data_IF_407536931586
#
_entry.id   IF_407536931586
#
_cell.length_a   1.000
_cell.length_b   1.000
_cell.length_c   1.000
_cell.angle_alpha   90.00
_cell.angle_beta   90.00
_cell.angle_gamma   90.00
#
_symmetry.space_group_name_H-M   'P 1'
#
loop_
_entity.id
_entity.type
_entity.pdbx_description
1 polymer ?
#
# COMPACT_ATOMS: atom_id res chain seq x y z
N UNK A 1 8.39 -25.71 0.73
CA UNK A 1 8.57 -26.98 -0.17
C UNK A 1 7.80 -26.71 -1.39
N UNK A 2 8.14 -26.89 -2.92
CA UNK A 2 7.08 -26.70 -3.64
C UNK A 2 7.41 -28.40 -4.33
N UNK A 3 6.14 -28.87 -3.89
CA UNK A 3 5.92 -30.49 -4.81
C UNK A 3 5.15 -30.19 -5.93
N UNK A 4 5.48 -29.58 -6.42
CA UNK A 4 4.39 -29.81 -7.91
C UNK A 4 5.90 -30.71 -9.16
N UNK A 5 6.14 -31.58 -9.85
CA UNK A 5 6.79 -31.85 -10.53
C UNK A 5 6.23 -31.44 -12.38
N UNK A 6 5.53 -30.49 -12.44
CA UNK A 6 5.29 -30.04 -13.94
C UNK A 6 5.95 -28.73 -14.15
N UNK A 7 6.27 -28.28 -14.69
CA UNK A 7 7.11 -27.05 -15.13
C UNK A 7 6.16 -25.73 -15.41
N UNK A 8 6.53 -24.85 -14.57
CA UNK A 8 5.07 -23.84 -14.82
C UNK A 8 5.94 -22.45 -14.89
N UNK A 9 4.88 -21.78 -16.30
CA UNK A 9 5.83 -20.45 -16.53
C UNK A 9 4.65 -19.60 -16.69
N UNK A 10 5.32 -17.96 -16.16
CA UNK A 10 4.15 -17.10 -16.86
C UNK A 10 4.96 -16.37 -17.85
N UNK A 11 4.08 -15.74 -18.71
CA UNK A 11 4.39 -14.77 -19.92
C UNK A 11 3.59 -13.75 -19.73
N UNK A 12 4.44 -12.40 -19.89
CA UNK A 12 3.09 -11.17 -20.21
C UNK A 12 3.59 -9.83 -20.84
N UNK A 13 2.84 -9.08 -22.10
CA UNK A 13 3.54 -8.09 -22.34
C UNK A 13 4.20 -7.40 -21.91
N UNK A 14 3.80 -6.69 -20.34
CA UNK A 14 4.08 -6.20 -19.60
C UNK A 14 3.57 -6.20 -18.48
N UNK A 15 3.94 -6.39 -17.13
CA UNK A 15 3.44 -6.47 -15.91
C UNK A 15 3.04 -5.02 -15.30
N UNK A 16 1.88 -4.52 -15.37
CA UNK A 16 1.58 -3.74 -15.02
C UNK A 16 0.86 -3.17 -13.74
N UNK A 17 1.20 -4.29 -12.98
CA UNK A 17 0.38 -3.94 -11.52
C UNK A 17 1.05 -5.02 -10.46
N UNK A 18 1.82 -4.54 -9.40
CA UNK A 18 2.74 -5.29 -8.30
C UNK A 18 1.94 -6.99 -8.35
N UNK A 19 0.76 -6.94 -7.99
CA UNK A 19 -0.13 -8.07 -8.11
C UNK A 19 0.55 -9.09 -9.78
N UNK A 20 0.12 -8.71 -10.39
CA UNK A 20 0.86 -9.66 -11.50
C UNK A 20 2.07 -9.97 -11.61
N UNK A 21 3.10 -9.36 -10.92
CA UNK A 21 4.65 -9.34 -10.87
C UNK A 21 4.68 -10.56 -9.38
N UNK A 22 3.87 -10.25 -7.91
CA UNK A 22 3.68 -11.11 -7.67
C UNK A 22 3.01 -12.49 -7.49
N UNK A 23 2.03 -12.68 -8.75
CA UNK A 23 1.86 -13.89 -9.24
C UNK A 23 2.78 -14.64 -9.79
N UNK A 24 3.34 -14.09 -10.64
CA UNK A 24 4.74 -13.86 -12.20
C UNK A 24 5.69 -14.50 -11.31
N UNK A 25 6.18 -14.08 -9.86
CA UNK A 25 7.24 -14.57 -9.10
C UNK A 25 7.09 -15.67 -8.43
N UNK A 26 5.97 -16.56 -8.13
CA UNK A 26 5.47 -17.63 -8.11
C UNK A 26 5.80 -18.42 -9.12
N UNK A 27 5.88 -18.44 -10.57
CA UNK A 27 6.34 -19.40 -11.25
C UNK A 27 7.82 -20.01 -11.29
N UNK A 28 8.17 -21.29 -12.19
CA UNK A 28 9.84 -21.46 -12.12
C UNK A 28 10.36 -20.59 -13.20
N UNK A 29 9.68 -20.37 -13.90
CA UNK A 29 10.41 -19.38 -15.01
C UNK A 29 9.33 -18.02 -15.85
N UNK A 30 9.87 -16.58 -15.23
CA UNK A 30 9.08 -15.84 -15.70
C UNK A 30 9.91 -14.97 -16.91
N UNK A 31 9.09 -14.91 -18.16
CA UNK A 31 9.48 -14.53 -19.47
C UNK A 31 8.38 -12.77 -19.54
N UNK A 32 9.15 -11.91 -19.96
CA UNK A 32 9.07 -10.57 -20.51
C UNK A 32 9.84 -10.20 -22.28
N UNK A 33 8.78 -8.97 -22.81
CA UNK A 33 9.37 -8.76 -24.00
C UNK A 33 10.60 -7.64 -23.71
N UNK A 34 11.60 -7.63 -24.72
CA UNK A 34 13.12 -7.32 -24.33
C UNK A 34 12.75 -5.42 -24.49
N UNK A 35 11.53 -5.31 -24.85
CA UNK A 35 11.25 -3.69 -25.05
C UNK A 35 10.68 -3.20 -23.99
N UNK A 36 10.43 -3.60 -22.69
CA UNK A 36 9.56 -3.44 -21.83
C UNK A 36 10.26 -3.37 -20.63
N UNK A 37 9.93 -2.07 -19.54
CA UNK A 37 10.82 -1.80 -18.74
C UNK A 37 10.15 -2.94 -17.23
N UNK A 38 10.81 -3.86 -16.49
CA UNK A 38 10.38 -4.63 -15.57
C UNK A 38 9.88 -3.09 -14.46
N UNK A 39 8.48 -3.16 -14.14
CA UNK A 39 7.80 -2.42 -12.56
C UNK A 39 8.21 -2.96 -11.71
N UNK A 40 8.84 -2.65 -10.27
CA UNK A 40 9.21 -2.89 -8.76
C UNK A 40 7.92 -2.80 -8.58
N UNK A 41 7.68 -3.81 -7.72
CA UNK A 41 5.99 -2.99 -6.62
C UNK A 41 6.89 -2.47 -5.29
N UNK A 42 5.67 -1.22 -5.55
CA UNK A 42 5.96 -0.35 -4.29
C UNK A 42 4.86 -0.13 -3.40
N UNK A 43 5.35 0.08 -1.88
CA UNK A 43 3.94 0.49 -1.38
C UNK A 43 3.29 2.06 -0.97
N UNK A 44 2.88 2.49 -1.12
CA UNK A 44 2.33 4.04 -0.59
C UNK A 44 1.29 3.87 0.22
N UNK A 45 0.87 4.37 1.37
CA UNK A 45 -0.44 5.32 2.22
C UNK A 45 -0.16 6.49 1.42
N UNK A 46 -1.93 6.91 1.26
CA UNK A 46 -2.01 7.84 0.87
C UNK A 46 -3.19 8.58 2.15
N UNK A 47 -3.48 9.47 2.98
CA UNK A 47 -4.18 9.40 3.78
C UNK A 47 -4.98 10.96 3.13
N UNK A 48 -5.60 11.16 2.79
CA UNK A 48 -6.63 12.74 2.63
C UNK A 48 -7.04 13.31 4.36
N UNK A 49 -7.05 14.95 4.17
CA UNK A 49 -7.21 15.45 5.74
C UNK A 49 -8.14 16.37 4.59
N UNK A 50 -10.06 16.52 5.27
CA UNK A 50 -10.71 17.27 5.09
C UNK A 50 -11.40 18.50 5.40
N UNK A 51 -10.36 18.79 7.30
CA UNK A 51 -10.76 19.53 8.39
C UNK A 51 -10.45 20.71 7.51
N UNK A 52 -9.63 21.07 6.42
CA UNK A 52 -9.39 22.54 5.90
C UNK A 52 -10.24 22.88 4.91
N UNK A 53 -11.35 21.68 3.92
CA UNK A 53 -11.65 21.99 3.05
C UNK A 53 -13.39 21.90 4.16
N UNK A 54 -13.52 21.44 4.78
CA UNK A 54 -14.62 21.90 6.03
C UNK A 54 -14.86 23.15 6.56
N UNK A 55 -13.95 23.66 7.06
CA UNK A 55 -13.92 25.26 7.39
C UNK A 55 -14.37 26.05 6.39
N UNK A 56 -13.78 25.90 5.06
CA UNK A 56 -14.27 26.43 4.25
C UNK A 56 -15.63 27.06 3.99
N UNK A 57 -16.65 25.65 4.38
CA UNK A 57 -17.71 25.98 4.34
C UNK A 57 -18.51 25.93 5.75
N UNK A 58 -17.63 26.66 6.68
CA UNK A 58 -18.38 26.81 8.03
C UNK A 58 -18.52 25.57 8.46
N UNK A 59 -18.23 24.34 8.70
CA UNK A 59 -18.44 23.01 9.46
C UNK A 59 -16.87 23.21 9.79
N UNK A 60 -17.13 22.87 11.29
CA UNK A 60 -16.59 22.00 12.06
C UNK A 60 -16.90 20.63 12.99
N UNK A 61 -16.32 19.65 12.57
CA UNK A 61 -16.05 18.49 13.34
C UNK A 61 -14.87 18.91 14.31
N UNK A 62 -15.55 18.33 15.82
CA UNK A 62 -14.84 18.09 16.86
C UNK A 62 -15.12 16.50 16.98
N UNK A 63 -13.78 15.74 16.67
CA UNK A 63 -13.77 14.37 17.03
C UNK A 63 -13.03 14.15 18.03
N UNK A 64 -13.94 14.23 19.45
CA UNK A 64 -13.26 13.60 20.66
C UNK A 64 -13.03 11.97 21.13
N UNK A 65 -11.77 11.56 20.55
CA UNK A 65 -11.12 10.22 20.70
C UNK A 65 -10.73 10.26 21.95
N UNK A 66 -10.89 9.09 22.51
CA UNK A 66 -10.00 8.70 23.44
C UNK A 66 -9.43 7.63 23.07
N UNK A 67 -7.82 7.83 23.00
CA UNK A 67 -6.30 6.87 22.36
C UNK A 67 -5.74 7.63 21.08
N UNK A 68 -4.51 7.87 21.49
CA UNK A 68 -3.83 8.19 20.65
C UNK A 68 -3.65 7.34 18.88
N UNK A 69 -4.19 6.33 19.00
CA UNK A 69 -4.37 5.20 18.03
C UNK A 69 -5.46 5.21 17.08
N UNK A 70 -6.82 5.83 17.34
CA UNK A 70 -7.93 6.01 16.80
C UNK A 70 -8.48 7.00 15.83
N UNK A 71 -7.66 7.11 14.67
CA UNK A 71 -7.38 7.92 13.70
C UNK A 71 -8.40 7.98 12.78
N UNK A 72 -9.09 7.00 12.64
CA UNK A 72 -10.28 6.57 11.67
C UNK A 72 -11.08 8.16 11.64
N UNK A 73 -11.32 8.84 12.60
CA UNK A 73 -12.20 9.97 12.61
C UNK A 73 -10.79 11.79 12.35
N UNK A 74 -9.80 11.49 11.98
CA UNK A 74 -8.77 12.27 11.85
C UNK A 74 -8.82 13.18 10.97
N UNK A 75 -9.18 12.33 10.07
CA UNK A 75 -9.26 12.54 7.98
C UNK A 75 -10.27 14.24 8.50
N UNK A 76 -11.48 14.31 9.48
CA UNK A 76 -12.50 14.86 9.15
C UNK A 76 -12.66 16.18 9.85
N UNK A 77 -11.46 15.76 11.45
CA UNK A 77 -10.98 16.68 12.17
C UNK A 77 -9.95 17.47 12.05
N UNK A 78 -9.03 16.69 11.76
CA UNK A 78 -7.45 17.26 11.80
C UNK A 78 -7.24 17.99 10.07
N UNK A 79 -6.00 18.68 10.48
CA UNK A 79 -5.70 19.39 8.94
C UNK A 79 -4.55 18.54 8.69
N UNK A 80 -3.70 17.49 9.61
CA UNK A 80 -2.64 17.10 9.21
C UNK A 80 -2.72 15.77 10.01
N UNK A 81 -2.21 15.23 9.75
CA UNK A 81 -1.52 13.54 10.50
C UNK A 81 -0.45 14.24 11.70
N UNK A 82 -1.42 13.51 12.57
CA UNK A 82 -0.35 13.32 14.06
C UNK A 82 0.77 12.30 14.18
N UNK A 83 2.00 12.81 15.32
CA UNK A 83 3.25 12.00 14.68
C UNK A 83 2.46 10.85 14.95
N UNK A 84 1.56 10.37 16.00
CA UNK A 84 1.74 9.10 16.29
C UNK A 84 0.76 8.36 15.56
N UNK A 85 0.11 8.83 14.75
CA UNK A 85 -0.46 8.22 13.26
C UNK A 85 0.48 7.99 12.03
N UNK A 86 1.77 9.01 11.75
CA UNK A 86 2.86 8.61 10.78
C UNK A 86 3.15 7.62 10.92
N UNK A 87 3.82 7.27 12.82
CA UNK A 87 4.51 5.97 12.92
C UNK A 87 3.66 5.13 12.79
N UNK A 88 2.53 5.09 12.96
CA UNK A 88 1.63 3.51 12.69
C UNK A 88 1.79 3.40 11.25
N UNK A 89 1.17 4.26 10.46
CA UNK A 89 1.30 4.52 9.15
C UNK A 89 2.34 4.04 8.69
N UNK A 90 3.85 4.05 8.94
CA UNK A 90 4.83 3.38 8.49
C UNK A 90 5.28 2.73 8.73
N UNK A 91 5.09 2.40 10.49
CA UNK A 91 4.88 0.55 10.42
C UNK A 91 4.24 -0.33 9.85
N UNK A 92 3.01 -0.09 9.63
CA UNK A 92 2.50 -1.17 8.59
C UNK A 92 3.35 -0.76 7.33
N UNK A 93 3.05 -0.12 6.77
CA UNK A 93 3.92 0.40 5.20
C UNK A 93 5.05 -1.05 5.25
N UNK A 94 6.16 -0.45 6.52
CA UNK A 94 7.43 -1.05 6.63
C UNK A 94 6.81 -3.05 6.79
N UNK A 95 6.40 -3.32 7.64
CA UNK A 95 5.94 -4.99 7.79
C UNK A 95 5.15 -5.52 6.54
N UNK A 96 3.99 -4.28 5.61
CA UNK A 96 3.37 -5.00 4.40
C UNK A 96 4.85 -5.28 3.44
N UNK A 97 6.26 -4.62 3.26
CA UNK A 97 6.77 -4.10 2.50
C UNK A 97 7.90 -5.20 3.09
N UNK A 98 8.08 -5.93 4.16
CA UNK A 98 9.26 -6.89 4.76
C UNK A 98 8.29 -7.90 4.22
N UNK A 99 6.60 -8.23 4.17
CA UNK A 99 5.85 -9.45 3.84
C UNK A 99 6.22 -9.49 2.32
N UNK A 100 6.69 -8.58 1.39
CA UNK A 100 6.68 -8.72 0.18
C UNK A 100 7.64 -8.72 0.03
N UNK A 101 8.98 -8.83 0.40
CA UNK A 101 10.53 -8.92 0.34
C UNK A 101 10.77 -10.48 0.54
N UNK A 102 10.36 -11.04 1.88
CA UNK A 102 10.50 -12.29 2.56
C UNK A 102 10.09 -13.27 2.37
N UNK A 103 8.64 -13.40 1.46
CA UNK A 103 8.07 -14.18 0.66
C UNK A 103 8.86 -14.85 -0.11
#
# INVERSE_FOLDING_TARGET
ERKSTTPTFAYAAQYQSSSQYLLASSFGGVYQHPGVSLRLPNLSVEMPFFAGLLGKWGLRFEAVTQGAYKSGFATLSDRSPSRAHRQQAQSLLISSYDQLIGS
#
